data_IF_485623908951
#
_entry.id   IF_485623908951
#
_cell.length_a   1.000
_cell.length_b   1.000
_cell.length_c   1.000
_cell.angle_alpha   90.00
_cell.angle_beta   90.00
_cell.angle_gamma   90.00
#
_symmetry.space_group_name_H-M   'P 1'
#
loop_
_entity.id
_entity.type
_entity.pdbx_description
1 polymer ?
#
# COMPACT_ATOMS: atom_id res chain seq x y z
N UNK A 1 20.73 12.54 14.88
CA UNK A 1 21.53 13.87 15.42
C UNK A 1 20.63 14.09 16.98
N UNK A 2 21.73 14.09 17.22
CA UNK A 2 21.63 14.38 18.98
C UNK A 2 20.58 15.88 19.01
N UNK A 3 19.39 15.53 19.83
CA UNK A 3 18.49 16.73 20.05
C UNK A 3 18.40 16.97 21.05
N UNK A 4 19.19 16.91 22.62
CA UNK A 4 19.36 17.09 23.63
C UNK A 4 18.15 16.71 24.44
N UNK A 5 17.44 16.97 25.76
CA UNK A 5 16.57 16.59 26.25
C UNK A 5 15.61 16.90 26.17
N UNK A 6 14.50 16.69 25.78
CA UNK A 6 12.74 16.66 25.92
C UNK A 6 12.41 17.45 26.83
N UNK A 7 12.97 19.09 27.25
CA UNK A 7 12.49 19.48 27.90
C UNK A 7 10.40 19.82 28.14
N UNK A 8 10.24 19.95 26.59
CA UNK A 8 8.86 20.20 26.37
C UNK A 8 7.44 19.08 26.74
N UNK A 9 8.18 17.83 26.92
CA UNK A 9 7.91 16.45 27.00
C UNK A 9 7.86 16.28 28.68
N UNK A 10 9.00 16.90 29.22
CA UNK A 10 9.37 16.63 30.32
C UNK A 10 8.08 17.71 31.13
N UNK A 11 7.83 19.34 30.90
CA UNK A 11 6.74 19.67 30.99
C UNK A 11 5.48 19.44 30.75
N UNK A 12 5.27 18.39 29.68
CA UNK A 12 3.91 18.08 29.83
C UNK A 12 3.86 16.53 30.86
N UNK A 13 4.84 15.76 31.03
CA UNK A 13 4.63 14.34 31.97
C UNK A 13 4.21 14.81 33.31
N UNK A 14 5.60 16.06 33.54
CA UNK A 14 5.20 16.89 35.19
C UNK A 14 3.81 16.87 35.83
N UNK A 15 2.89 16.65 34.72
CA UNK A 15 1.51 17.13 34.95
C UNK A 15 0.32 15.62 35.52
N UNK A 16 1.32 14.20 34.94
CA UNK A 16 1.16 13.09 35.74
C UNK A 16 1.23 12.93 36.89
N UNK A 17 2.50 13.75 37.55
CA UNK A 17 2.67 13.37 38.75
C UNK A 17 2.28 14.78 39.75
N UNK A 18 1.22 14.70 40.11
CA UNK A 18 0.75 15.52 41.34
C UNK A 18 1.29 15.72 42.45
N UNK A 19 1.75 14.04 43.21
CA UNK A 19 2.07 14.15 44.51
C UNK A 19 3.95 14.30 44.28
N UNK A 20 4.36 14.67 43.31
CA UNK A 20 5.80 15.17 43.24
C UNK A 20 5.94 16.04 43.74
N UNK A 21 7.05 16.08 44.87
CA UNK A 21 7.86 16.79 46.02
C UNK A 21 8.03 18.52 45.73
N UNK A 22 8.00 19.49 45.40
CA UNK A 22 7.85 20.77 45.09
C UNK A 22 7.61 21.12 43.74
N UNK A 23 6.44 20.05 43.07
CA UNK A 23 6.10 19.75 41.77
C UNK A 23 6.30 21.00 40.86
N UNK A 24 5.26 22.54 41.25
CA UNK A 24 5.32 23.64 41.13
C UNK A 24 6.42 24.45 40.85
N UNK A 25 7.36 24.49 42.22
CA UNK A 25 9.46 24.68 41.59
C UNK A 25 9.85 23.94 40.59
N UNK A 26 9.31 22.64 40.45
CA UNK A 26 10.34 21.72 39.51
C UNK A 26 10.16 22.42 37.64
N UNK A 27 8.35 22.48 37.88
CA UNK A 27 8.34 23.03 36.71
C UNK A 27 7.90 24.64 36.32
N UNK A 28 8.68 25.42 37.21
CA UNK A 28 8.90 26.82 37.04
C UNK A 28 10.30 26.71 36.64
N UNK A 29 11.30 25.85 37.54
CA UNK A 29 12.65 25.84 36.64
C UNK A 29 12.87 24.68 35.05
N UNK A 30 11.68 23.99 34.56
CA UNK A 30 12.12 23.55 33.48
C UNK A 30 11.31 25.02 32.47
N UNK A 31 10.28 25.57 33.13
CA UNK A 31 9.76 26.93 31.90
C UNK A 31 10.38 27.93 31.99
N UNK A 32 11.59 27.94 32.97
CA UNK A 32 12.72 29.20 32.90
C UNK A 32 14.23 28.52 32.04
N UNK A 33 13.79 26.96 31.65
CA UNK A 33 14.93 26.75 30.84
C UNK A 33 14.99 27.16 29.28
N UNK A 34 15.16 27.80 29.29
CA UNK A 34 15.36 28.15 27.53
C UNK A 34 16.97 28.44 26.98
N UNK A 35 17.83 27.56 26.64
CA UNK A 35 19.11 27.54 26.00
C UNK A 35 20.02 26.51 26.13
N UNK A 36 20.66 26.50 27.21
CA UNK A 36 21.74 25.65 27.95
C UNK A 36 20.99 24.65 29.04
N UNK A 37 21.02 23.21 28.40
CA UNK A 37 19.96 22.53 29.53
C UNK A 37 21.08 21.51 30.22
N UNK A 38 22.39 21.54 30.01
CA UNK A 38 23.02 21.22 31.30
C UNK A 38 22.96 22.00 32.19
N UNK A 39 23.01 23.43 32.28
CA UNK A 39 22.72 24.48 33.45
C UNK A 39 20.93 24.12 34.37
N UNK A 40 20.39 23.72 33.32
CA UNK A 40 18.81 23.27 33.82
C UNK A 40 18.95 21.88 34.35
N UNK A 41 19.86 20.99 34.11
CA UNK A 41 19.76 19.74 34.63
C UNK A 41 20.51 19.58 36.17
N UNK A 42 21.58 20.78 36.16
CA UNK A 42 22.27 20.96 37.40
C UNK A 42 21.60 21.40 38.93
N UNK A 43 20.88 22.59 38.18
CA UNK A 43 20.11 23.05 38.91
C UNK A 43 19.13 22.63 40.06
N UNK A 44 18.44 20.80 38.66
CA UNK A 44 17.50 20.27 39.65
C UNK A 44 18.19 19.46 40.56
N UNK A 45 19.83 19.41 40.34
CA UNK A 45 20.86 18.74 41.44
C UNK A 45 20.68 19.50 42.77
N UNK A 46 20.93 20.92 42.40
CA UNK A 46 21.36 21.91 43.32
C UNK A 46 20.20 22.35 43.78
N UNK A 47 19.25 22.70 43.76
CA UNK A 47 18.07 23.65 44.22
C UNK A 47 16.76 22.44 44.40
N UNK A 48 16.68 21.40 44.59
CA UNK A 48 15.71 20.46 45.04
C UNK A 48 16.41 19.44 45.66
N UNK A 49 15.96 18.61 47.24
CA UNK A 49 16.30 17.62 47.58
C UNK A 49 16.71 16.56 46.97
N UNK A 50 17.61 15.46 46.78
CA UNK A 50 18.10 14.43 46.58
C UNK A 50 16.92 13.51 45.95
N UNK A 51 15.47 13.42 46.66
CA UNK A 51 14.56 12.54 46.31
C UNK A 51 13.68 12.82 45.26
N UNK A 52 13.64 14.25 44.96
CA UNK A 52 13.02 14.62 43.66
C UNK A 52 13.52 14.66 42.63
N UNK A 53 14.99 14.64 42.22
CA UNK A 53 15.78 14.45 41.30
C UNK A 53 15.90 12.53 40.73
N UNK A 54 15.69 12.00 42.16
CA UNK A 54 15.68 10.74 42.43
C UNK A 54 14.20 9.94 41.38
N UNK A 55 13.08 10.60 41.66
CA UNK A 55 12.01 10.64 41.34
C UNK A 55 11.91 10.97 39.42
N UNK A 56 12.19 12.19 39.68
CA UNK A 56 12.38 12.69 37.95
C UNK A 56 13.11 11.75 37.47
N UNK A 57 14.36 10.79 37.65
CA UNK A 57 14.72 9.71 36.75
C UNK A 57 14.44 8.46 36.67
N UNK A 58 13.56 7.78 37.99
CA UNK A 58 13.21 6.75 37.79
C UNK A 58 11.42 6.66 37.41
N UNK A 59 10.80 7.92 37.56
CA UNK A 59 9.55 7.93 37.54
C UNK A 59 9.10 8.77 35.94
N UNK A 60 9.56 10.21 35.59
CA UNK A 60 9.30 10.90 34.62
C UNK A 60 9.71 10.92 33.28
N UNK A 61 11.76 10.87 33.44
CA UNK A 61 12.37 11.02 32.61
C UNK A 61 11.98 9.77 31.68
N UNK A 62 11.89 8.20 32.30
CA UNK A 62 11.68 6.92 31.33
C UNK A 62 10.97 7.01 30.33
N UNK A 63 10.05 7.83 30.21
CA UNK A 63 9.13 7.75 29.04
C UNK A 63 9.07 9.12 27.70
N UNK A 64 10.12 9.95 28.26
CA UNK A 64 10.90 10.75 27.78
C UNK A 64 12.17 10.20 26.41
N UNK A 65 12.81 9.13 27.90
CA UNK A 65 13.74 8.30 26.95
C UNK A 65 13.18 7.44 25.29
N UNK A 66 13.39 8.61 24.49
CA UNK A 66 13.08 7.58 23.05
C UNK A 66 14.05 7.76 22.20
N UNK A 67 13.77 7.15 21.33
CA UNK A 67 15.11 7.39 19.90
C UNK A 67 13.96 7.74 18.50
N UNK A 68 14.22 8.78 18.07
CA UNK A 68 13.25 9.50 17.41
C UNK A 68 14.34 8.91 15.64
N UNK A 69 13.61 8.24 14.64
CA UNK A 69 14.67 7.88 13.77
C UNK A 69 13.29 8.82 12.57
N UNK A 70 14.07 9.10 11.62
CA UNK A 70 13.70 9.97 10.59
C UNK A 70 14.30 9.60 9.41
N UNK A 71 13.71 8.53 8.34
CA UNK A 71 13.72 8.06 7.49
C UNK A 71 13.09 8.73 5.93
N UNK A 72 15.03 8.97 5.37
CA UNK A 72 14.77 10.09 4.44
C UNK A 72 15.09 9.25 3.44
N UNK A 73 14.06 9.12 2.36
CA UNK A 73 14.31 8.64 0.83
C UNK A 73 14.44 9.34 -0.52
N UNK A 74 15.22 9.51 -1.09
CA UNK A 74 14.95 10.30 -2.52
C UNK A 74 14.67 9.29 -3.24
N UNK A 75 13.43 9.98 -3.83
CA UNK A 75 12.84 9.13 -5.02
C UNK A 75 13.58 9.60 -6.21
N UNK A 76 13.85 8.42 -6.96
CA UNK A 76 14.51 8.62 -8.04
C UNK A 76 13.65 8.76 -8.93
N UNK A 77 13.72 9.54 -10.60
CA UNK A 77 12.92 9.60 -11.74
C UNK A 77 13.55 7.91 -12.63
N UNK A 78 12.42 7.50 -13.00
CA UNK A 78 12.43 6.46 -13.48
C UNK A 78 13.16 6.33 -14.50
N UNK A 79 13.71 5.16 -14.57
CA UNK A 79 14.85 4.61 -15.54
C UNK A 79 14.31 3.59 -16.63
N UNK A 80 13.71 3.30 -17.45
CA UNK A 80 13.62 2.25 -18.64
C UNK A 80 14.34 1.15 -18.66
N UNK A 81 15.86 1.49 -18.54
CA UNK A 81 16.74 0.55 -18.66
C UNK A 81 16.79 -0.42 -17.50
N UNK A 82 16.86 0.18 -16.66
CA UNK A 82 17.06 -0.46 -15.23
C UNK A 82 15.49 -1.03 -14.51
N UNK A 83 14.48 -0.30 -14.94
CA UNK A 83 13.27 -0.85 -14.89
C UNK A 83 13.15 -2.13 -15.80
N UNK A 84 13.56 -2.52 -16.98
CA UNK A 84 13.53 -3.38 -17.68
C UNK A 84 14.46 -4.77 -16.73
N UNK A 85 15.48 -4.44 -15.95
CA UNK A 85 15.95 -5.70 -15.85
C UNK A 85 15.28 -5.94 -14.26
N UNK A 86 14.70 -5.03 -13.31
CA UNK A 86 14.24 -4.94 -12.29
C UNK A 86 13.35 -5.89 -12.14
N UNK A 87 11.97 -5.84 -13.65
CA UNK A 87 10.68 -6.92 -13.83
C UNK A 87 11.21 -8.16 -13.45
N UNK A 88 12.22 -8.44 -14.31
CA UNK A 88 12.64 -9.92 -14.07
C UNK A 88 13.62 -10.40 -12.75
N UNK A 89 13.94 -9.33 -11.67
CA UNK A 89 14.67 -9.35 -10.92
C UNK A 89 13.52 -9.20 -9.42
N UNK A 90 13.58 -8.33 -9.24
CA UNK A 90 12.51 -8.31 -7.97
C UNK A 90 11.35 -7.06 -8.79
N UNK A 91 10.50 -7.44 -9.48
CA UNK A 91 9.05 -6.87 -9.88
C UNK A 91 8.43 -5.73 -8.76
N UNK A 92 8.60 -6.62 -7.30
CA UNK A 92 8.15 -5.54 -6.39
C UNK A 92 8.38 -4.28 -6.04
N UNK A 93 9.44 -3.91 -6.28
CA UNK A 93 10.39 -2.36 -6.50
C UNK A 93 9.91 -1.70 -7.63
N UNK A 94 9.55 -1.93 -8.44
CA UNK A 94 8.13 -1.16 -9.78
C UNK A 94 6.94 -1.00 -9.02
N UNK A 95 6.21 0.26 -9.61
CA UNK A 95 4.86 0.49 -9.50
C UNK A 95 4.24 -0.45 -10.19
N UNK A 96 2.94 -0.53 -10.92
CA UNK A 96 2.09 -0.93 -11.49
C UNK A 96 2.54 -0.10 -12.82
N UNK A 97 2.23 1.26 -13.05
CA UNK A 97 2.35 2.31 -13.83
C UNK A 97 3.91 2.05 -14.57
N UNK A 98 4.83 1.87 -13.72
CA UNK A 98 6.13 1.74 -13.88
C UNK A 98 6.02 0.06 -15.06
N UNK A 99 5.33 -0.91 -14.63
CA UNK A 99 5.41 -2.18 -15.12
C UNK A 99 5.10 -1.95 -16.60
N UNK A 100 3.93 -1.09 -16.43
CA UNK A 100 2.99 -0.62 -17.89
C UNK A 100 4.33 -0.03 -18.50
N UNK A 101 4.86 0.74 -17.93
CA UNK A 101 5.98 1.54 -19.22
C UNK A 101 7.10 0.72 -19.62
N UNK A 102 7.48 -0.35 -18.82
CA UNK A 102 8.30 -1.68 -18.93
C UNK A 102 7.41 -2.27 -20.22
N UNK A 103 6.16 -2.76 -20.21
CA UNK A 103 5.71 -3.46 -21.21
C UNK A 103 5.69 -2.93 -22.81
N UNK A 104 5.07 -1.31 -22.43
CA UNK A 104 4.84 -0.71 -23.70
C UNK A 104 6.01 -1.19 -24.66
N UNK A 105 7.60 -0.81 -23.52
CA UNK A 105 8.56 -0.41 -24.32
C UNK A 105 9.13 -1.34 -24.79
N UNK A 106 8.42 -2.51 -24.81
CA UNK A 106 8.78 -3.73 -25.70
C UNK A 106 7.97 -4.09 -27.17
N UNK A 107 6.87 -3.31 -27.01
CA UNK A 107 5.47 -3.49 -27.92
C UNK A 107 4.30 -4.05 -27.95
N UNK A 108 3.09 -3.70 -27.70
CA UNK A 108 1.95 -4.98 -27.83
C UNK A 108 2.10 -6.00 -28.26
N UNK A 109 2.21 -6.13 -29.30
CA UNK A 109 2.46 -6.85 -30.56
C UNK A 109 3.48 -8.60 -30.02
N UNK A 110 4.47 -7.84 -28.67
CA UNK A 110 5.48 -8.86 -28.40
C UNK A 110 5.27 -9.64 -27.61
N UNK A 111 6.03 -10.98 -27.51
CA UNK A 111 6.32 -11.96 -26.21
C UNK A 111 6.66 -11.49 -24.88
N UNK A 112 6.87 -10.49 -25.08
CA UNK A 112 7.90 -9.72 -24.06
C UNK A 112 6.61 -8.87 -22.80
N UNK A 113 5.84 -8.63 -24.02
CA UNK A 113 5.17 -7.24 -23.50
C UNK A 113 3.84 -8.20 -22.56
N UNK A 114 3.85 -9.37 -22.78
CA UNK A 114 2.55 -10.22 -22.70
C UNK A 114 3.16 -10.70 -21.22
N UNK A 115 4.84 -11.16 -21.12
CA UNK A 115 5.29 -11.69 -20.30
C UNK A 115 5.49 -10.46 -19.04
N UNK A 116 5.91 -9.26 -19.33
CA UNK A 116 5.53 -8.30 -18.05
C UNK A 116 4.10 -8.01 -17.70
N UNK A 117 2.83 -8.05 -18.58
CA UNK A 117 1.63 -8.04 -18.03
C UNK A 117 1.56 -8.92 -17.12
N UNK A 118 2.06 -10.41 -17.21
CA UNK A 118 1.89 -11.52 -15.96
C UNK A 118 2.42 -11.32 -15.10
N UNK A 119 3.47 -10.70 -15.06
CA UNK A 119 4.72 -10.30 -13.78
C UNK A 119 3.69 -9.56 -12.84
N UNK A 120 3.10 -8.34 -13.84
CA UNK A 120 2.62 -7.10 -13.03
C UNK A 120 1.27 -7.84 -12.32
N UNK A 121 0.20 -8.51 -12.81
CA UNK A 121 -0.73 -9.45 -12.43
C UNK A 121 -0.05 -10.37 -10.86
N UNK A 122 0.66 -10.71 -11.61
CA UNK A 122 1.24 -11.72 -10.28
C UNK A 122 1.84 -10.72 -8.87
N UNK A 123 2.37 -10.35 -9.37
CA UNK A 123 3.32 -8.93 -8.59
C UNK A 123 2.07 -8.39 -7.56
N UNK A 124 0.90 -8.06 -8.11
CA UNK A 124 -0.21 -7.26 -7.72
C UNK A 124 -1.63 -8.00 -7.94
N UNK A 125 -1.72 -8.93 -7.30
CA UNK A 125 -3.05 -9.53 -7.39
C UNK A 125 -4.42 -8.88 -7.00
N UNK A 126 -4.57 -7.94 -6.29
CA UNK A 126 -5.27 -7.08 -5.61
C UNK A 126 -5.21 -5.85 -6.92
N UNK A 127 -4.34 -5.82 -7.73
CA UNK A 127 -4.26 -4.69 -8.49
C UNK A 127 -5.63 -4.95 -9.98
N UNK A 128 -7.28 -4.40 -9.99
CA UNK A 128 -7.67 -5.21 -10.50
C UNK A 128 -7.13 -4.76 -12.20
N UNK A 129 -6.84 -3.56 -12.27
CA UNK A 129 -6.39 -2.93 -13.82
C UNK A 129 -4.75 -4.19 -14.31
N UNK A 130 -4.29 -4.60 -13.17
CA UNK A 130 -2.97 -5.40 -13.90
C UNK A 130 -3.64 -6.83 -14.34
N UNK A 131 -4.62 -7.29 -13.14
CA UNK A 131 -4.86 -9.11 -13.81
C UNK A 131 -5.56 -8.30 -14.91
N UNK A 132 -6.75 -7.67 -15.03
CA UNK A 132 -7.70 -7.07 -15.91
C UNK A 132 -6.91 -7.82 -17.44
N UNK A 133 -5.75 -6.41 -17.18
CA UNK A 133 -4.75 -6.15 -18.84
C UNK A 133 -4.16 -7.78 -18.99
N UNK A 134 -3.50 -8.46 -18.12
CA UNK A 134 -3.12 -9.57 -18.01
C UNK A 134 -4.07 -10.63 -19.09
N UNK A 135 -4.99 -11.02 -18.16
CA UNK A 135 -6.47 -11.69 -18.70
C UNK A 135 -6.62 -11.69 -20.01
N UNK A 136 -6.61 -10.07 -20.50
CA UNK A 136 -6.80 -9.53 -21.90
C UNK A 136 -5.98 -10.32 -22.70
N UNK A 137 -4.64 -10.30 -22.30
CA UNK A 137 -3.60 -11.03 -22.56
C UNK A 137 -3.99 -11.87 -23.36
N UNK A 138 -3.90 -12.68 -22.54
CA UNK A 138 -3.93 -14.12 -22.39
C UNK A 138 -5.30 -14.67 -22.83
N UNK A 139 -6.24 -13.73 -23.28
CA UNK A 139 -7.60 -14.49 -23.84
C UNK A 139 -7.33 -13.84 -25.39
N UNK A 140 -6.80 -12.97 -25.53
CA UNK A 140 -6.21 -13.17 -26.92
C UNK A 140 -5.21 -13.54 -27.68
N UNK A 141 -4.35 -14.37 -26.92
CA UNK A 141 -3.74 -15.56 -27.14
C UNK A 141 -4.25 -16.60 -27.12
N UNK A 142 -5.18 -16.71 -26.98
CA UNK A 142 -6.43 -18.21 -26.81
C UNK A 142 -6.32 -19.04 -25.35
N UNK A 143 -5.44 -18.51 -24.27
CA UNK A 143 -5.32 -18.69 -23.49
C UNK A 143 -6.32 -19.10 -22.33
N UNK A 144 -7.82 -19.42 -22.69
CA UNK A 144 -8.95 -18.83 -21.56
C UNK A 144 -8.83 -19.96 -20.53
N UNK A 145 -8.63 -20.68 -20.27
CA UNK A 145 -8.03 -21.31 -18.75
C UNK A 145 -7.00 -20.52 -18.03
N UNK A 146 -6.12 -19.61 -18.62
CA UNK A 146 -5.38 -18.80 -18.01
C UNK A 146 -5.72 -17.32 -17.45
N UNK A 147 -6.38 -16.99 -18.34
CA UNK A 147 -7.42 -15.75 -18.41
C UNK A 147 -8.75 -16.23 -16.94
N UNK A 148 -9.00 -17.21 -16.84
CA UNK A 148 -10.14 -17.35 -15.65
C UNK A 148 -9.57 -17.69 -14.47
N UNK A 149 -8.11 -18.43 -14.57
CA UNK A 149 -7.54 -18.42 -13.28
C UNK A 149 -6.84 -17.08 -12.21
N UNK A 150 -6.48 -16.31 -13.08
CA UNK A 150 -6.33 -14.51 -12.49
C UNK A 150 -7.59 -14.17 -12.32
N UNK A 151 -8.43 -13.86 -13.03
CA UNK A 151 -9.88 -13.68 -12.99
C UNK A 151 -10.85 -14.24 -11.57
N UNK A 152 -10.32 -15.16 -11.49
CA UNK A 152 -11.21 -15.81 -10.86
C UNK A 152 -11.50 -15.12 -9.07
N UNK A 153 -10.49 -15.04 -8.82
CA UNK A 153 -10.07 -14.20 -7.22
C UNK A 153 -10.38 -13.29 -6.98
N UNK A 154 -10.85 -12.12 -8.33
CA UNK A 154 -11.34 -11.35 -7.84
C UNK A 154 -12.94 -11.05 -8.27
N UNK A 155 -13.95 -12.15 -8.66
CA UNK A 155 -15.19 -12.43 -9.02
C UNK A 155 -15.70 -11.58 -7.60
N UNK A 156 -15.76 -11.98 -7.28
CA UNK A 156 -16.27 -11.31 -5.63
C UNK A 156 -16.54 -10.15 -5.49
N UNK A 157 -15.87 -9.38 -6.09
CA UNK A 157 -15.44 -7.68 -5.77
C UNK A 157 -16.67 -7.40 -6.46
N UNK A 158 -16.78 -7.69 -7.77
CA UNK A 158 -18.22 -7.49 -8.49
C UNK A 158 -17.66 -6.18 -9.54
N UNK A 159 -16.33 -6.27 -9.70
CA UNK A 159 -16.04 -5.16 -10.66
C UNK A 159 -16.37 -5.42 -11.96
N UNK A 160 -16.85 -5.04 -12.61
CA UNK A 160 -17.47 -5.17 -14.21
C UNK A 160 -16.23 -5.46 -15.16
N UNK A 161 -15.19 -4.93 -15.12
CA UNK A 161 -14.31 -5.27 -16.14
C UNK A 161 -13.58 -6.98 -15.59
N UNK A 162 -13.56 -7.64 -14.27
CA UNK A 162 -13.40 -8.73 -14.23
C UNK A 162 -14.30 -9.71 -14.91
N UNK A 163 -15.89 -9.03 -14.48
CA UNK A 163 -16.87 -9.94 -14.81
C UNK A 163 -17.02 -10.08 -16.11
N UNK A 164 -16.84 -8.87 -16.51
CA UNK A 164 -17.04 -9.18 -18.26
C UNK A 164 -16.21 -10.00 -18.97
N UNK A 165 -14.79 -9.81 -18.60
CA UNK A 165 -13.33 -10.23 -18.81
C UNK A 165 -14.25 -12.40 -18.80
N UNK A 166 -14.46 -12.79 -17.65
CA UNK A 166 -14.57 -13.84 -17.09
C UNK A 166 -16.19 -14.08 -17.93
N UNK A 167 -16.93 -13.38 -18.51
CA UNK A 167 -17.70 -14.11 -19.20
C UNK A 167 -17.28 -14.05 -20.75
N UNK A 168 -16.36 -13.82 -21.18
CA UNK A 168 -15.63 -13.64 -22.14
C UNK A 168 -15.04 -14.92 -22.37
N UNK A 169 -14.27 -15.46 -21.34
CA UNK A 169 -13.13 -16.66 -20.99
C UNK A 169 -14.33 -17.93 -20.88
N UNK A 170 -15.49 -17.67 -20.06
CA UNK A 170 -16.09 -19.36 -20.21
C UNK A 170 -17.06 -19.01 -21.47
N UNK A 171 -17.32 -18.39 -22.36
CA UNK A 171 -18.22 -18.45 -23.55
C UNK A 171 -17.09 -19.04 -24.83
N UNK A 172 -15.92 -18.39 -24.67
CA UNK A 172 -14.90 -19.16 -25.52
C UNK A 172 -14.93 -20.90 -24.93
N UNK A 173 -14.94 -21.30 -23.65
CA UNK A 173 -14.45 -22.20 -23.49
C UNK A 173 -16.02 -23.11 -23.52
N UNK A 174 -16.91 -22.60 -24.42
CA UNK A 174 -18.35 -23.21 -24.11
C UNK A 174 -18.93 -23.66 -22.98
N UNK A 175 -18.64 -22.83 -21.78
CA UNK A 175 -19.66 -22.84 -20.48
C UNK A 175 -20.38 -21.69 -20.71
N UNK A 176 -21.19 -21.88 -21.85
CA UNK A 176 -22.43 -20.99 -21.93
C UNK A 176 -22.96 -20.38 -20.98
N UNK A 177 -23.88 -21.02 -20.06
CA UNK A 177 -24.01 -20.80 -18.55
C UNK A 177 -23.76 -20.20 -17.75
N UNK A 178 -22.36 -20.65 -17.73
CA UNK A 178 -21.38 -19.62 -16.46
C UNK A 178 -21.28 -18.38 -17.24
N UNK A 179 -21.02 -18.31 -18.56
CA UNK A 179 -20.89 -17.27 -19.18
C UNK A 179 -21.70 -15.99 -18.82
N UNK A 180 -23.13 -16.54 -19.00
CA UNK A 180 -24.75 -15.76 -18.91
C UNK A 180 -24.57 -15.27 -17.85
N UNK A 181 -24.53 -16.24 -16.47
CA UNK A 181 -24.77 -15.96 -14.93
C UNK A 181 -23.85 -14.45 -14.73
N UNK A 182 -22.54 -14.39 -14.88
CA UNK A 182 -21.61 -13.63 -14.53
C UNK A 182 -21.88 -12.38 -15.58
N UNK A 183 -21.70 -12.18 -17.06
CA UNK A 183 -22.48 -11.06 -17.74
C UNK A 183 -23.84 -10.59 -17.23
N UNK A 184 -24.51 -11.40 -17.01
CA UNK A 184 -26.03 -10.64 -16.21
C UNK A 184 -25.16 -9.94 -14.97
N UNK A 185 -24.66 -10.38 -14.24
CA UNK A 185 -24.18 -9.57 -13.28
C UNK A 185 -23.31 -8.16 -13.65
N UNK A 186 -22.39 -8.29 -14.57
CA UNK A 186 -21.79 -7.28 -15.08
C UNK A 186 -22.96 -6.17 -15.94
N UNK A 187 -23.76 -6.81 -16.90
CA UNK A 187 -24.86 -5.78 -17.48
C UNK A 187 -25.25 -5.03 -16.41
N UNK A 188 -25.68 -5.36 -15.02
CA UNK A 188 -26.23 -5.03 -14.24
C UNK A 188 -25.48 -3.23 -13.07
N UNK A 189 -24.65 -3.31 -13.82
CA UNK A 189 -23.70 -1.68 -13.94
C UNK A 189 -24.13 -1.10 -14.97
N UNK A 190 -24.10 -1.41 -16.07
CA UNK A 190 -24.91 -0.41 -17.11
C UNK A 190 -23.75 -0.73 -18.14
N UNK A 191 -23.28 -1.56 -18.18
CA UNK A 191 -21.65 -1.61 -18.91
C UNK A 191 -21.82 -2.06 -20.44
N UNK A 192 -22.19 -1.42 -21.61
CA UNK A 192 -22.50 -1.24 -22.79
C UNK A 192 -21.64 -2.97 -23.63
N UNK A 193 -20.74 -2.93 -23.53
CA UNK A 193 -19.55 -4.37 -23.32
C UNK A 193 -20.64 -5.26 -23.49
N UNK A 194 -20.53 -5.39 -21.78
CA UNK A 194 -20.77 -6.67 -21.31
C UNK A 194 -22.40 -7.00 -21.55
N UNK A 195 -23.20 -5.81 -21.69
CA UNK A 195 -24.60 -6.35 -22.44
C UNK A 195 -24.27 -6.88 -23.89
N UNK A 196 -23.63 -6.35 -24.73
CA UNK A 196 -23.33 -6.95 -25.71
C UNK A 196 -22.70 -8.70 -25.88
N UNK A 197 -21.89 -8.49 -24.99
CA UNK A 197 -21.52 -10.14 -25.03
C UNK A 197 -22.27 -11.01 -24.36
N UNK A 198 -23.35 -10.22 -23.57
CA UNK A 198 -24.30 -11.74 -23.08
C UNK A 198 -25.36 -11.85 -24.42
N UNK A 199 -25.79 -10.70 -25.07
CA UNK A 199 -26.83 -11.19 -25.94
C UNK A 199 -26.10 -12.02 -26.83
N UNK A 200 -24.64 -12.27 -27.38
CA UNK A 200 -23.74 -12.93 -28.13
C UNK A 200 -23.84 -14.63 -27.64
N UNK A 201 -23.94 -14.77 -26.10
CA UNK A 201 -23.87 -15.66 -25.11
C UNK A 201 -25.63 -15.87 -25.75
N UNK A 202 -26.18 -15.66 -24.91
CA UNK A 202 -27.70 -15.91 -25.10
C UNK A 202 -28.24 -16.36 -26.63
N UNK A 203 -27.97 -15.69 -27.96
CA UNK A 203 -28.18 -16.18 -28.93
C UNK A 203 -27.37 -17.78 -29.33
N UNK A 204 -25.63 -18.10 -28.37
CA UNK A 204 -25.56 -19.28 -28.94
C UNK A 204 -26.25 -20.14 -27.98
N UNK A 205 -26.91 -20.22 -27.11
CA UNK A 205 -27.48 -20.84 -26.56
C UNK A 205 -28.72 -21.10 -26.81
N UNK A 206 -29.73 -19.92 -27.55
CA UNK A 206 -30.67 -20.52 -28.26
C UNK A 206 -30.87 -21.27 -29.75
N UNK A 207 -29.53 -21.54 -29.86
CA UNK A 207 -29.41 -21.96 -31.30
C UNK A 207 -28.88 -23.35 -30.75
N UNK A 208 -28.61 -23.44 -29.90
CA UNK A 208 -28.29 -25.40 -29.31
C UNK A 208 -29.54 -26.23 -28.95
#
# INVERSE_FOLDING_TARGET
AWRGEDWEGLRLELDKFPNLLKQKEVIAVVESCKGNLDDCEQRFRDEFPPEVYQRLLNEVYPPLRRNEYRIEYKVRNFNLEEARKQIYSNPRLLSVEEMYQVAESYGVDTPEYGKVLLIAARTYPDNIPAVVNAARYELGQGHMKEAVNLLLPLEGRGDVRVLNCLGVAYANEKQYEKARMVLQRAVATGDAEAKENLRNVEGVIADL
#
